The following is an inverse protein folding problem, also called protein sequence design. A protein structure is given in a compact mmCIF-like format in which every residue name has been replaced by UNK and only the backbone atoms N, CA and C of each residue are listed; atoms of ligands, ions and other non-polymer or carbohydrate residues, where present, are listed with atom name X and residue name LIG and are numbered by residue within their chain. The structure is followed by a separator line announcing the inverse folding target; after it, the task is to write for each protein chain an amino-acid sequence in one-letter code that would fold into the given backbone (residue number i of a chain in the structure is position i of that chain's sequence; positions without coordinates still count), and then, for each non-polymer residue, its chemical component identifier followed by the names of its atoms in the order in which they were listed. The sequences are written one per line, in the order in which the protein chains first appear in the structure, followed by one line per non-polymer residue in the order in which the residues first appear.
data_IF_463831759712
#
_entry.id   IF_463831759712
#
_cell.length_a   1.000
_cell.length_b   1.000
_cell.length_c   1.000
_cell.angle_alpha   90.00
_cell.angle_beta   90.00
_cell.angle_gamma   90.00
#
_symmetry.space_group_name_H-M   'P 1'
#
loop_
_entity.id
_entity.type
_entity.pdbx_description
1 polymer ?
#
# COMPACT_ATOMS: atom_id res chain seq x y z
N UNK A 1 11.22 -15.94 -34.78
CA UNK A 1 10.97 -17.62 -34.40
C UNK A 1 11.68 -17.64 -33.34
N UNK A 2 12.57 -17.33 -33.10
CA UNK A 2 13.57 -17.90 -31.33
C UNK A 2 12.48 -17.69 -29.90
N UNK A 3 12.07 -16.26 -30.57
CA UNK A 3 11.19 -15.60 -29.26
C UNK A 3 9.64 -16.98 -29.29
N UNK A 4 9.04 -16.99 -30.11
CA UNK A 4 8.22 -17.86 -30.19
C UNK A 4 8.54 -19.24 -29.78
N UNK A 5 9.19 -19.79 -29.85
CA UNK A 5 9.89 -21.28 -29.87
C UNK A 5 9.59 -20.60 -27.93
N UNK A 6 10.80 -20.07 -27.24
CA UNK A 6 10.42 -19.65 -25.79
C UNK A 6 9.23 -19.47 -24.90
N UNK A 7 8.39 -18.94 -25.98
CA UNK A 7 7.38 -18.39 -25.20
C UNK A 7 6.81 -19.60 -25.27
N UNK A 8 6.56 -20.69 -26.20
CA UNK A 8 5.72 -21.85 -26.15
C UNK A 8 6.39 -22.87 -25.06
N UNK A 9 7.53 -23.04 -24.86
CA UNK A 9 8.23 -24.08 -23.96
C UNK A 9 7.71 -22.87 -22.66
N UNK A 10 7.61 -21.75 -22.40
CA UNK A 10 7.32 -21.21 -21.31
C UNK A 10 5.52 -21.58 -20.69
N UNK A 11 5.07 -21.76 -22.21
CA UNK A 11 3.16 -21.81 -22.04
C UNK A 11 3.16 -23.33 -21.38
N UNK A 12 3.90 -24.38 -22.04
CA UNK A 12 3.56 -25.66 -21.97
C UNK A 12 4.08 -25.73 -20.56
N UNK A 13 4.80 -25.25 -19.89
CA UNK A 13 5.55 -25.12 -18.82
C UNK A 13 4.88 -24.96 -17.19
N UNK A 14 4.46 -23.34 -17.88
CA UNK A 14 3.01 -23.27 -16.68
C UNK A 14 1.81 -23.74 -16.78
N UNK A 15 1.38 -24.05 -17.90
CA UNK A 15 0.21 -25.43 -17.92
C UNK A 15 0.49 -26.80 -17.01
N UNK A 16 1.81 -26.91 -16.87
CA UNK A 16 2.19 -27.98 -15.69
C UNK A 16 2.76 -27.48 -14.96
N UNK A 17 2.82 -26.75 -14.39
CA UNK A 17 3.76 -25.91 -13.33
C UNK A 17 2.97 -26.43 -11.48
N UNK A 18 1.89 -27.15 -11.51
CA UNK A 18 1.53 -27.77 -10.55
C UNK A 18 1.85 -28.88 -10.13
N UNK A 19 2.59 -29.94 -11.59
CA UNK A 19 2.63 -30.97 -11.94
C UNK A 19 4.13 -30.58 -11.38
N UNK A 20 4.44 -32.18 -10.33
CA UNK A 20 5.75 -32.30 -9.61
C UNK A 20 6.51 -33.57 -10.74
N UNK A 21 5.87 -34.13 -11.33
CA UNK A 21 6.40 -35.33 -12.39
C UNK A 21 6.69 -34.65 -13.48
N UNK A 22 5.63 -33.40 -14.12
CA UNK A 22 6.61 -32.67 -15.48
C UNK A 22 8.06 -32.57 -15.37
N UNK A 23 8.77 -33.25 -16.56
CA UNK A 23 10.44 -33.20 -16.78
C UNK A 23 9.98 -33.40 -17.87
N UNK A 24 11.66 -33.31 -18.58
CA UNK A 24 12.39 -33.34 -20.18
C UNK A 24 11.53 -33.83 -20.92
N UNK A 25 11.33 -34.63 -20.81
CA UNK A 25 10.68 -35.49 -21.76
C UNK A 25 9.15 -35.81 -21.97
N UNK A 26 8.01 -34.74 -20.79
CA UNK A 26 6.89 -34.14 -21.18
C UNK A 26 7.12 -32.92 -22.11
N UNK A 27 8.32 -32.31 -21.88
CA UNK A 27 8.02 -30.79 -22.36
C UNK A 27 8.69 -30.90 -23.68
N UNK A 28 9.47 -32.07 -24.31
CA UNK A 28 9.70 -32.73 -25.36
C UNK A 28 8.70 -33.26 -26.43
N UNK A 29 8.34 -33.96 -25.71
CA UNK A 29 6.96 -34.71 -26.49
C UNK A 29 5.78 -33.38 -26.83
N UNK A 30 5.59 -32.49 -25.64
CA UNK A 30 4.55 -31.47 -26.07
C UNK A 30 4.95 -30.49 -26.95
N UNK A 31 6.63 -30.55 -27.19
CA UNK A 31 7.31 -29.69 -28.29
C UNK A 31 7.42 -30.23 -29.68
N UNK A 32 7.15 -31.74 -29.74
CA UNK A 32 7.12 -32.23 -30.85
C UNK A 32 8.60 -32.59 -31.46
N UNK A 33 9.23 -32.65 -30.04
CA UNK A 33 11.00 -32.96 -30.49
C UNK A 33 11.14 -33.76 -29.51
N UNK A 34 12.71 -34.37 -30.04
CA UNK A 34 13.28 -35.33 -29.73
C UNK A 34 14.31 -34.46 -28.60
N UNK A 35 14.51 -35.57 -27.12
CA UNK A 35 15.46 -34.67 -25.96
C UNK A 35 16.68 -33.74 -27.12
N UNK A 36 17.04 -34.20 -27.10
CA UNK A 36 18.44 -34.11 -27.91
C UNK A 36 18.25 -32.76 -28.92
N UNK A 37 17.64 -32.69 -29.78
CA UNK A 37 16.44 -31.49 -30.81
C UNK A 37 16.45 -30.43 -29.61
N UNK A 38 15.72 -30.22 -28.58
CA UNK A 38 15.24 -29.88 -27.87
C UNK A 38 16.67 -29.03 -27.36
N UNK A 39 17.33 -30.12 -26.21
CA UNK A 39 18.70 -29.39 -25.69
C UNK A 39 19.31 -28.71 -26.27
N UNK A 40 19.86 -29.03 -27.87
CA UNK A 40 20.43 -28.11 -28.59
C UNK A 40 19.81 -26.81 -28.92
N UNK A 41 18.43 -27.24 -29.61
CA UNK A 41 18.18 -25.15 -29.37
C UNK A 41 18.05 -24.65 -28.37
N UNK A 42 17.51 -25.28 -26.96
CA UNK A 42 17.73 -24.48 -25.97
C UNK A 42 18.88 -24.00 -25.61
N UNK A 43 19.79 -24.76 -25.49
CA UNK A 43 21.02 -24.24 -25.23
C UNK A 43 21.80 -23.65 -26.15
N UNK A 44 21.06 -23.42 -27.30
CA UNK A 44 21.93 -22.37 -27.82
C UNK A 44 20.92 -20.66 -27.96
N UNK A 45 19.95 -20.91 -27.32
CA UNK A 45 19.43 -19.60 -27.15
C UNK A 45 19.09 -18.79 -25.99
N UNK A 46 19.11 -19.87 -24.88
CA UNK A 46 19.24 -19.38 -23.32
C UNK A 46 20.69 -19.96 -22.62
N UNK A 47 21.28 -20.62 -23.29
CA UNK A 47 22.83 -21.23 -22.46
C UNK A 47 21.88 -22.06 -20.81
N UNK A 48 21.17 -22.43 -21.10
CA UNK A 48 20.62 -23.07 -19.87
C UNK A 48 20.43 -24.59 -20.23
N UNK A 49 19.82 -25.50 -19.78
CA UNK A 49 19.87 -26.92 -19.89
C UNK A 49 17.88 -26.94 -19.45
N UNK A 50 17.08 -28.05 -20.04
CA UNK A 50 16.10 -27.91 -20.03
C UNK A 50 15.44 -27.66 -18.88
N UNK A 51 15.81 -29.23 -18.00
CA UNK A 51 15.48 -28.73 -16.37
C UNK A 51 16.05 -27.82 -15.65
N UNK A 52 16.48 -27.01 -16.08
CA UNK A 52 16.86 -25.50 -15.40
C UNK A 52 15.96 -24.55 -15.88
N UNK A 53 15.94 -24.60 -17.63
CA UNK A 53 14.70 -23.91 -17.92
C UNK A 53 13.03 -24.19 -16.71
N UNK A 54 12.83 -25.41 -16.91
CA UNK A 54 11.66 -25.58 -15.89
C UNK A 54 11.63 -24.98 -14.68
N UNK A 55 13.04 -25.65 -13.92
CA UNK A 55 12.95 -24.84 -12.99
C UNK A 55 12.67 -23.53 -12.62
N UNK A 56 13.30 -22.72 -13.63
CA UNK A 56 13.55 -20.94 -13.73
C UNK A 56 12.09 -20.58 -13.38
N UNK A 57 11.34 -21.37 -14.37
CA UNK A 57 9.79 -20.64 -14.66
C UNK A 57 8.92 -21.37 -13.64
N UNK A 58 9.28 -21.89 -12.50
CA UNK A 58 8.65 -22.65 -11.42
C UNK A 58 9.53 -21.40 -10.25
N UNK A 59 9.99 -21.20 -10.46
CA UNK A 59 10.84 -20.07 -9.37
C UNK A 59 10.25 -18.54 -9.59
N UNK A 60 10.47 -18.34 -11.00
CA UNK A 60 9.35 -17.49 -11.33
C UNK A 60 7.94 -16.76 -10.92
N UNK A 61 7.34 -18.16 -11.18
CA UNK A 61 6.10 -18.27 -10.67
C UNK A 61 5.87 -18.08 -9.05
N UNK A 62 6.63 -18.80 -8.66
CA UNK A 62 6.78 -18.84 -6.76
C UNK A 62 6.67 -17.20 -6.87
N UNK A 63 7.65 -16.70 -7.09
CA UNK A 63 7.75 -15.39 -7.09
C UNK A 63 6.97 -14.25 -6.57
N UNK A 64 6.71 -14.41 -7.77
CA UNK A 64 4.86 -13.88 -8.02
C UNK A 64 3.98 -14.03 -7.35
N UNK A 65 3.89 -15.61 -6.73
CA UNK A 65 2.74 -15.79 -5.51
C UNK A 65 3.25 -15.31 -4.49
N UNK A 66 4.67 -15.20 -4.38
CA UNK A 66 5.09 -14.98 -2.86
C UNK A 66 4.93 -13.12 -2.68
N UNK A 67 4.30 -12.62 -3.44
CA UNK A 67 4.39 -11.27 -3.76
C UNK A 67 2.96 -10.82 -3.55
N UNK A 68 2.18 -11.64 -4.08
CA UNK A 68 0.57 -11.07 -4.05
C UNK A 68 -0.16 -11.85 -3.12
N UNK A 69 0.11 -12.65 -2.72
CA UNK A 69 -0.87 -13.82 -1.50
C UNK A 69 0.20 -13.98 -0.31
N UNK A 70 -0.52 -13.87 0.72
CA UNK A 70 -0.13 -14.78 2.14
C UNK A 70 -0.46 -15.91 2.03
N UNK A 71 0.97 -16.64 1.65
CA UNK A 71 0.74 -18.17 1.76
C UNK A 71 1.99 -18.26 2.15
N UNK A 72 2.43 -19.85 2.96
CA UNK A 72 3.77 -19.93 3.21
C UNK A 72 4.88 -20.52 2.54
N UNK A 73 6.03 -20.48 2.65
CA UNK A 73 7.52 -20.92 1.18
C UNK A 73 6.93 -22.76 0.93
N UNK A 74 6.73 -22.79 1.97
CA UNK A 74 5.96 -24.70 1.69
C UNK A 74 4.83 -24.64 0.83
N UNK A 75 3.85 -24.04 0.97
CA UNK A 75 2.97 -24.08 0.22
C UNK A 75 3.25 -23.61 -1.10
N UNK A 76 3.96 -22.52 -1.35
CA UNK A 76 4.33 -22.10 -2.58
C UNK A 76 5.14 -22.95 -3.53
N UNK A 77 5.91 -23.79 -3.23
CA UNK A 77 6.50 -24.70 -3.24
C UNK A 77 5.71 -26.40 -4.11
N UNK A 78 4.97 -26.23 -3.32
CA UNK A 78 3.70 -27.48 -3.91
C UNK A 78 2.95 -26.86 -5.12
N UNK A 79 2.53 -25.82 -4.92
CA UNK A 79 1.73 -24.95 -5.95
C UNK A 79 2.81 -24.84 -7.27
N UNK A 80 3.98 -24.83 -7.53
CA UNK A 80 5.13 -24.60 -7.93
C UNK A 80 5.32 -25.58 -8.26
N UNK A 81 5.17 -27.05 -8.12
CA UNK A 81 5.55 -28.30 -8.73
C UNK A 81 6.61 -28.90 -8.23
N UNK A 82 7.09 -28.15 -7.05
CA UNK A 82 8.71 -29.02 -6.13
C UNK A 82 8.11 -29.35 -5.23
N UNK A 83 8.39 -31.32 -5.51
CA UNK A 83 8.47 -32.27 -4.62
C UNK A 83 8.70 -32.33 -3.01
N UNK A 84 9.63 -31.00 -3.23
CA UNK A 84 9.71 -30.83 -1.42
C UNK A 84 10.19 -29.31 -1.20
N UNK A 85 9.24 -29.01 0.16
CA UNK A 85 9.95 -27.72 0.74
C UNK A 85 11.31 -27.34 0.73
N UNK A 86 12.10 -28.41 1.25
CA UNK A 86 13.22 -27.49 1.16
C UNK A 86 14.30 -27.72 -0.01
N UNK A 87 13.52 -28.42 -0.94
CA UNK A 87 14.86 -28.92 -2.34
C UNK A 87 14.05 -27.10 -3.16
N UNK A 88 12.77 -26.63 -2.63
CA UNK A 88 12.61 -25.49 -3.35
C UNK A 88 12.71 -24.34 -2.52
N UNK A 89 13.28 -24.33 -1.51
CA UNK A 89 14.01 -23.19 -0.63
C UNK A 89 15.80 -23.27 -1.13
N UNK A 90 15.90 -24.44 -1.51
CA UNK A 90 17.95 -24.65 -2.22
C UNK A 90 17.72 -23.77 -3.56
N UNK A 91 16.83 -24.45 -4.33
CA UNK A 91 16.50 -23.44 -5.14
C UNK A 91 16.68 -22.55 -5.86
N UNK A 92 15.50 -21.87 -4.70
CA UNK A 92 15.23 -20.14 -4.79
C UNK A 92 16.37 -19.39 -4.50
N UNK A 93 16.74 -19.77 -2.96
CA UNK A 93 18.10 -19.19 -2.62
C UNK A 93 19.25 -19.34 -3.57
N UNK A 94 19.57 -20.12 -4.64
CA UNK A 94 20.86 -20.23 -5.67
C UNK A 94 20.18 -19.38 -7.06
N UNK A 95 18.68 -19.42 -6.90
CA UNK A 95 18.45 -18.46 -7.65
C UNK A 95 18.37 -16.97 -8.25
N UNK A 96 17.74 -16.92 -6.42
CA UNK A 96 17.38 -15.45 -6.03
C UNK A 96 18.52 -14.60 -5.16
N UNK A 97 19.21 -15.10 -4.76
CA UNK A 97 20.76 -14.92 -3.69
C UNK A 97 20.11 -14.77 -2.27
N UNK A 98 18.66 -15.36 -1.90
CA UNK A 98 18.07 -15.08 -0.49
C UNK A 98 17.19 -16.11 -0.71
N UNK A 99 17.09 -16.67 0.94
CA UNK A 99 15.44 -17.39 1.11
C UNK A 99 14.08 -16.56 0.37
N UNK A 100 13.06 -17.39 0.80
CA UNK A 100 11.85 -16.91 -0.42
C UNK A 100 11.28 -16.09 1.01
N UNK A 101 11.52 -15.90 2.06
CA UNK A 101 10.80 -15.20 3.56
C UNK A 101 11.68 -13.74 3.49
N UNK A 102 13.17 -13.77 2.75
CA UNK A 102 13.75 -12.79 3.22
C UNK A 102 13.64 -11.93 2.09
N UNK A 103 13.64 -13.14 0.64
CA UNK A 103 12.92 -11.89 -0.65
C UNK A 103 11.66 -11.10 -0.30
N UNK A 104 10.82 -12.28 0.00
CA UNK A 104 9.66 -11.02 0.42
C UNK A 104 9.29 -9.88 1.18
N UNK A 105 10.22 -10.04 2.63
CA UNK A 105 10.71 -8.74 3.73
C UNK A 105 11.43 -7.71 2.50
N UNK A 106 12.44 -8.10 1.98
CA UNK A 106 12.82 -7.35 1.01
C UNK A 106 12.06 -6.61 -0.05
N UNK A 107 11.77 -7.16 -0.86
CA UNK A 107 10.31 -6.38 -1.66
C UNK A 107 9.49 -5.30 -0.87
N UNK A 108 8.79 -5.93 0.58
CA UNK A 108 8.31 -4.93 0.91
C UNK A 108 8.63 -3.81 1.80
N UNK A 109 9.99 -3.90 1.85
CA UNK A 109 10.90 -2.61 2.23
C UNK A 109 10.94 -1.69 1.02
N UNK A 110 11.58 -2.69 -0.32
CA UNK A 110 11.42 -1.54 -0.88
C UNK A 110 10.28 -1.08 -1.31
N UNK A 111 8.79 -1.32 -1.39
CA UNK A 111 7.63 -1.00 -1.60
C UNK A 111 7.54 0.28 -1.02
N UNK A 112 7.95 0.23 0.39
CA UNK A 112 7.81 1.14 1.38
C UNK A 112 8.83 2.15 1.35
N UNK A 113 9.94 1.77 0.78
CA UNK A 113 10.96 2.66 0.93
C UNK A 113 10.55 3.85 -0.38
N UNK A 114 9.74 3.23 -1.15
CA UNK A 114 9.54 4.46 -2.74
C UNK A 114 8.25 4.78 -2.08
N UNK A 115 6.80 4.58 -1.50
CA UNK A 115 5.83 4.99 -0.86
C UNK A 115 6.45 6.30 0.02
N UNK A 116 7.13 5.86 1.07
CA UNK A 116 7.79 6.87 1.77
C UNK A 116 8.64 8.14 0.94
N UNK A 117 9.28 7.92 0.43
CA UNK A 117 9.98 9.08 -0.40
C UNK A 117 9.02 9.86 -1.45
N UNK A 118 7.52 9.35 -2.15
CA UNK A 118 6.31 9.97 -2.71
C UNK A 118 5.43 10.76 -1.57
N UNK A 119 5.42 10.23 -0.51
CA UNK A 119 4.78 10.79 0.62
C UNK A 119 5.23 11.78 1.06
N UNK A 120 6.50 11.61 1.29
CA UNK A 120 6.93 13.30 1.92
C UNK A 120 7.27 14.17 0.85
N UNK A 121 7.82 13.65 -0.87
CA UNK A 121 7.27 14.82 -1.80
C UNK A 121 5.89 15.39 -1.88
N UNK A 122 4.81 14.57 -1.96
CA UNK A 122 3.19 15.07 -1.64
C UNK A 122 3.28 15.76 -0.52
N UNK A 123 3.29 15.86 1.02
CA UNK A 123 3.26 16.72 1.95
C UNK A 123 4.26 17.81 1.83
N UNK A 124 5.51 18.03 1.48
CA UNK A 124 6.10 19.15 1.09
C UNK A 124 5.01 19.96 0.38
N UNK A 125 4.48 19.81 -0.58
CA UNK A 125 3.43 20.35 -1.50
C UNK A 125 2.58 21.23 -0.97
N UNK A 126 1.58 19.93 -0.29
CA UNK A 126 0.51 20.46 0.45
C UNK A 126 0.63 21.27 1.86
N UNK A 127 1.31 21.51 2.47
CA UNK A 127 1.72 22.42 3.21
C UNK A 127 2.25 23.83 2.51
N UNK A 128 2.96 24.18 1.32
CA UNK A 128 2.74 25.55 0.74
C UNK A 128 1.62 25.78 0.50
N UNK A 129 0.70 24.34 -0.52
CA UNK A 129 -0.70 24.82 -0.89
C UNK A 129 -1.44 25.65 0.46
N UNK A 130 -1.76 24.73 1.79
CA UNK A 130 -2.15 24.88 2.78
C UNK A 130 -2.22 26.61 3.20
N UNK A 131 -1.02 27.10 2.92
CA UNK A 131 -0.17 28.36 3.48
C UNK A 131 -0.81 29.41 2.60
N UNK A 132 -0.76 29.17 1.38
CA UNK A 132 -0.96 30.08 0.92
C UNK A 132 -2.76 30.50 1.07
N UNK A 133 -3.52 29.37 0.86
CA UNK A 133 -4.78 29.15 0.85
C UNK A 133 -4.44 29.80 2.15
N UNK A 134 -4.17 29.66 3.38
CA UNK A 134 -4.72 30.79 4.54
C UNK A 134 -4.34 32.16 4.40
N UNK A 135 -3.40 32.58 3.79
CA UNK A 135 -2.74 33.74 3.42
C UNK A 135 -3.86 34.66 2.44
N UNK A 136 -4.66 34.25 1.25
CA UNK A 136 -6.04 34.51 0.81
C UNK A 136 -6.76 34.63 1.70
N UNK A 137 -7.34 33.59 2.33
CA UNK A 137 -8.17 34.15 3.34
C UNK A 137 -8.03 35.16 4.18
N UNK A 138 -6.90 35.22 5.32
CA UNK A 138 -6.72 36.76 5.45
C UNK A 138 -6.55 37.98 4.75
N UNK A 139 -6.17 37.68 3.89
CA UNK A 139 -6.10 39.15 3.02
C UNK A 139 -7.44 39.75 2.61
N UNK A 140 -8.42 38.58 2.12
CA UNK A 140 -9.93 38.67 1.50
C UNK A 140 -10.46 39.32 3.32
N UNK A 141 -10.22 38.98 3.94
CA UNK A 141 -11.02 38.95 5.43
C UNK A 141 -10.54 40.89 5.34
N UNK A 142 -9.07 40.79 4.96
CA UNK A 142 -8.87 42.13 5.80
C UNK A 142 -9.34 43.39 4.86
N UNK A 143 -9.62 43.15 3.54
CA UNK A 143 -9.87 43.96 2.11
C UNK A 143 -11.48 44.01 2.31
N UNK A 144 -12.34 43.04 3.17
CA UNK A 144 -13.52 43.05 3.76
C UNK A 144 -13.69 44.39 5.04
N UNK A 145 -12.80 44.16 5.69
CA UNK A 145 -13.44 44.84 7.01
C UNK A 145 -12.69 46.38 6.36
N UNK A 146 -11.89 46.58 5.76
CA UNK A 146 -11.23 47.72 4.77
C UNK A 146 -12.73 48.22 4.12
N UNK A 147 -13.74 47.48 3.40
CA UNK A 147 -14.77 47.84 3.13
C UNK A 147 -16.12 48.95 4.25
N UNK A 148 -15.85 47.90 4.64
CA UNK A 148 -16.63 48.13 6.26
C UNK A 148 -16.65 49.28 6.88
N UNK A 149 -15.11 49.71 7.30
CA UNK A 149 -14.70 50.78 7.94
C UNK A 149 -15.22 51.88 7.54
N UNK A 150 -15.79 52.54 6.32
CA UNK A 150 -15.89 53.45 5.48
C UNK A 150 -17.03 53.80 5.97
N UNK A 151 -18.01 53.46 6.81
CA UNK A 151 -19.43 53.86 6.99
C UNK A 151 -19.80 53.80 8.60
N UNK A 152 -18.84 54.38 9.39
CA UNK A 152 -19.08 54.15 11.19
C UNK A 152 -18.25 55.33 11.20
N UNK A 153 -19.41 56.62 11.39
CA UNK A 153 -19.06 57.72 11.64
C UNK A 153 -19.54 57.60 13.05
N UNK A 154 -18.59 58.37 14.52
CA UNK A 154 -19.11 58.25 15.79
C UNK A 154 -19.95 59.37 16.14
N UNK A 155 -21.14 59.71 16.07
CA UNK A 155 -21.87 60.51 16.93
C UNK A 155 -21.51 60.35 18.59
N UNK A 156 -20.73 60.86 19.46
CA UNK A 156 -21.06 61.04 21.05
C UNK A 156 -21.95 61.87 21.37
N UNK A 157 -22.85 61.53 21.96
CA UNK A 157 -23.58 62.49 23.44
C UNK A 157 -23.83 61.41 24.98
N UNK A 158 -22.93 61.11 25.53
CA UNK A 158 -23.45 62.09 26.61
C UNK A 158 -24.02 62.33 28.29
N UNK A 159 -24.68 61.94 29.25
CA UNK A 159 -25.17 62.07 30.49
C UNK A 159 -26.43 62.08 31.04
N UNK A 160 -26.13 61.19 31.48
CA UNK A 160 -27.00 61.06 33.04
C UNK A 160 -28.27 61.64 33.48
N UNK A 161 -29.29 60.75 33.79
CA UNK A 161 -30.02 61.70 34.88
C UNK A 161 -30.89 60.83 35.89
N UNK A 162 -30.60 61.34 36.95
CA UNK A 162 -30.64 60.40 38.53
C UNK A 162 -31.73 60.43 39.01
N UNK A 163 -32.56 59.22 39.76
CA UNK A 163 -33.38 59.31 40.18
C UNK A 163 -33.76 58.08 41.45
N UNK A 164 -33.40 58.70 42.80
CA UNK A 164 -32.95 58.03 43.70
C UNK A 164 -34.44 58.58 44.44
N UNK A 165 -35.99 57.78 44.73
CA UNK A 165 -36.86 57.96 45.38
C UNK A 165 -36.89 56.64 46.77
N UNK A 166 -36.69 56.64 47.75
CA UNK A 166 -37.28 56.07 49.17
C UNK A 166 -38.67 55.48 49.04
N UNK A 167 -39.05 54.45 49.78
CA UNK A 167 -38.80 53.12 50.61
C UNK A 167 -39.60 52.49 51.23
N UNK A 168 -39.43 51.35 52.47
CA UNK A 168 -39.95 50.60 53.23
C UNK A 168 -40.63 49.73 52.65
N UNK A 169 -40.01 48.28 53.39
CA UNK A 169 -40.54 46.90 53.77
C UNK A 169 -39.72 45.74 53.86
N UNK A 170 -38.91 45.66 55.26
CA UNK A 170 -39.41 44.77 56.15
C UNK A 170 -40.36 43.51 55.74
N UNK A 171 -39.28 41.86 55.95
CA UNK A 171 -39.14 41.45 57.18
C UNK A 171 -38.30 39.85 56.34
N UNK A 172 -37.60 39.33 57.07
CA UNK A 172 -36.82 38.24 57.41
C UNK A 172 -37.31 36.95 56.40
N UNK A 173 -35.96 36.05 56.03
CA UNK A 173 -36.15 34.76 56.02
C UNK A 173 -36.62 33.75 56.82
N UNK A 174 -36.84 32.61 56.90
CA UNK A 174 -35.84 31.52 55.96
C UNK A 174 -36.39 30.26 55.57
N UNK A 175 -34.99 29.46 54.92
CA UNK A 175 -35.27 28.66 54.61
C UNK A 175 -35.98 27.77 55.72
N UNK A 176 -36.31 26.23 54.80
CA UNK A 176 -36.06 24.94 55.39
C UNK A 176 -36.70 24.07 54.38
N UNK A 177 -36.12 22.65 54.40
CA UNK A 177 -36.61 21.64 53.82
C UNK A 177 -37.66 21.29 53.58
N UNK A 178 -38.22 20.48 53.00
CA UNK A 178 -38.99 18.95 52.90
C UNK A 178 -38.79 17.92 51.74
N UNK A 179 -37.79 16.77 52.35
CA UNK A 179 -38.12 16.17 51.48
C UNK A 179 -39.14 15.02 51.60
N UNK A 180 -39.22 14.57 49.84
CA UNK A 180 -40.22 13.02 49.88
C UNK A 180 -40.12 13.25 48.20
N UNK A 181 -39.22 11.95 47.66
CA UNK A 181 -39.44 10.41 47.62
C UNK A 181 -40.31 9.30 46.62
N UNK A 182 -39.99 9.09 45.64
CA UNK A 182 -40.64 7.61 45.29
C UNK A 182 -41.30 8.20 43.80
N UNK A 183 -41.20 7.79 42.74
CA UNK A 183 -40.73 6.58 41.88
C UNK A 183 -40.20 6.69 40.93
#
# INVERSE_FOLDING_TARGET
MNQIFLQRLTEITEENLTNEHFNVNDLASAMNMSHTKLYRKLKSLSHQTISQFIREIRLRKAQEILLNEDVTASEIAYRTGFGSPTYFNKCFHEYYGYSPLEFKKREIQKRYGFVSSLSRKLKSKIHYFLIIIALAIIAALFFFALINHDNSDPEKSHSHNKVIISSKGFNRYPEDNTVCLIR
#
